data_IF_449412545146
#
_entry.id   IF_449412545146
#
_cell.length_a   1.000
_cell.length_b   1.000
_cell.length_c   1.000
_cell.angle_alpha   90.00
_cell.angle_beta   90.00
_cell.angle_gamma   90.00
#
_symmetry.space_group_name_H-M   'P 1'
#
loop_
_entity.id
_entity.type
_entity.pdbx_description
1 polymer ?
#
# COMPACT_ATOMS: atom_id res chain seq x y z
N UNK A 1 2.11 -18.03 1.88
CA UNK A 1 2.19 -16.97 1.20
C UNK A 1 0.45 -16.24 1.74
N UNK A 2 -0.68 -16.86 2.26
CA UNK A 2 -1.60 -15.82 2.47
C UNK A 2 -1.33 -16.00 4.05
N UNK A 3 -1.06 -16.84 5.23
CA UNK A 3 -0.61 -16.22 6.21
C UNK A 3 0.03 -15.30 6.32
N UNK A 4 0.74 -14.45 5.79
CA UNK A 4 1.89 -13.41 5.69
C UNK A 4 1.32 -12.43 4.95
N UNK A 5 0.75 -12.72 4.01
CA UNK A 5 -1.10 -11.62 3.26
C UNK A 5 -1.98 -10.94 4.25
N UNK A 6 -2.36 -12.00 4.78
CA UNK A 6 -3.66 -11.65 5.26
C UNK A 6 -3.86 -12.52 6.57
N UNK A 7 -2.52 -12.56 7.61
CA UNK A 7 -2.36 -13.26 9.03
C UNK A 7 -3.28 -14.23 8.89
N UNK A 8 -3.64 -14.97 7.69
CA UNK A 8 -4.48 -16.60 8.27
C UNK A 8 -3.92 -17.47 7.11
N UNK A 9 -4.60 -18.65 7.52
CA UNK A 9 -4.32 -19.85 6.22
C UNK A 9 -5.80 -20.70 6.47
N UNK A 10 -6.00 -21.26 5.18
CA UNK A 10 -7.31 -21.83 5.39
C UNK A 10 -6.97 -23.34 4.22
N UNK A 11 -7.45 -24.41 5.03
CA UNK A 11 -7.31 -25.51 4.48
C UNK A 11 -8.38 -26.68 4.29
N UNK A 12 -8.80 -26.97 3.66
CA UNK A 12 -9.93 -27.90 3.24
C UNK A 12 -9.47 -29.36 3.30
N UNK A 13 -9.95 -30.16 4.30
CA UNK A 13 -10.00 -31.22 5.16
C UNK A 13 -10.42 -32.19 4.65
N UNK A 14 -10.13 -33.36 3.93
CA UNK A 14 -11.59 -34.46 3.35
C UNK A 14 -11.12 -35.60 4.30
N UNK A 15 -11.89 -36.13 4.70
CA UNK A 15 -12.27 -37.58 5.27
C UNK A 15 -12.32 -38.63 4.36
N UNK A 16 -11.30 -39.46 4.47
CA UNK A 16 -11.97 -41.35 3.87
C UNK A 16 -13.09 -41.14 4.06
N UNK A 17 -13.59 -42.29 3.29
CA UNK A 17 -15.08 -42.94 2.80
C UNK A 17 -15.93 -43.70 4.32
N UNK A 18 -14.51 -44.08 5.17
CA UNK A 18 -14.90 -44.62 6.36
C UNK A 18 -15.12 -43.81 7.33
N UNK A 19 -14.69 -42.41 7.23
CA UNK A 19 -14.71 -41.29 7.92
C UNK A 19 -13.55 -41.36 9.83
N UNK A 20 -12.69 -42.58 8.92
CA UNK A 20 -11.49 -42.79 10.16
C UNK A 20 -10.09 -41.73 10.28
N UNK A 21 -9.96 -41.23 9.10
CA UNK A 21 -8.67 -41.06 8.51
C UNK A 21 -8.94 -39.39 7.64
N UNK A 22 -7.69 -38.74 7.69
CA UNK A 22 -7.80 -38.01 6.80
C UNK A 22 -7.35 -38.21 5.35
N UNK A 23 -8.08 -38.50 4.07
CA UNK A 23 -7.66 -38.59 2.85
C UNK A 23 -6.67 -37.69 2.14
N UNK A 24 -7.30 -36.55 2.40
CA UNK A 24 -6.13 -35.46 1.42
C UNK A 24 -6.47 -34.21 2.26
N UNK A 25 -5.68 -33.09 2.08
CA UNK A 25 -5.54 -31.83 2.21
C UNK A 25 -5.45 -31.20 1.27
N UNK A 26 -6.26 -30.00 0.87
CA UNK A 26 -6.10 -28.96 -0.11
C UNK A 26 -5.84 -27.63 0.23
N UNK A 27 -5.13 -26.49 -0.19
CA UNK A 27 -5.26 -25.40 0.49
C UNK A 27 -6.46 -24.79 -0.40
N UNK A 28 -6.78 -23.95 0.60
CA UNK A 28 -8.00 -23.01 0.17
C UNK A 28 -7.48 -21.14 0.12
N UNK A 29 -7.66 -20.36 -0.85
CA UNK A 29 -7.50 -18.92 -0.51
C UNK A 29 -7.94 -18.39 0.13
N UNK A 30 -7.72 -17.76 1.61
CA UNK A 30 -8.40 -16.81 2.55
C UNK A 30 -9.63 -15.86 1.72
N UNK A 31 -8.84 -15.30 0.46
CA UNK A 31 -10.15 -14.46 -0.27
C UNK A 31 -11.07 -14.87 -0.49
N UNK A 32 -11.03 -16.31 -0.78
CA UNK A 32 -12.08 -16.90 -1.38
C UNK A 32 -13.19 -17.57 0.34
N UNK A 33 -12.68 -17.08 0.84
CA UNK A 33 -13.32 -17.44 2.57
C UNK A 33 -13.96 -16.71 3.04
N UNK A 34 -15.64 -16.70 3.51
CA UNK A 34 -15.90 -15.44 4.52
C UNK A 34 -16.27 -17.11 5.89
N UNK A 35 -16.34 -16.15 7.19
CA UNK A 35 -17.19 -16.71 8.15
C UNK A 35 -18.24 -16.72 8.01
N UNK A 36 -19.06 -18.28 8.72
CA UNK A 36 -19.94 -17.79 9.24
C UNK A 36 -20.53 -17.46 10.16
N UNK A 37 -21.95 -17.18 10.55
CA UNK A 37 -22.06 -15.97 12.02
C UNK A 37 -21.88 -17.08 12.82
N UNK A 38 -21.01 -16.44 13.66
CA UNK A 38 -20.89 -16.60 15.14
C UNK A 38 -21.72 -17.39 15.61
N UNK A 39 -21.76 -18.54 16.44
CA UNK A 39 -22.85 -18.70 17.58
C UNK A 39 -22.99 -17.86 18.81
N UNK A 40 -23.80 -18.53 19.63
CA UNK A 40 -24.05 -17.36 21.38
C UNK A 40 -22.25 -17.18 22.01
N UNK A 41 -21.61 -18.16 21.87
CA UNK A 41 -20.07 -18.28 22.60
C UNK A 41 -19.34 -17.45 21.58
N UNK A 42 -19.29 -16.95 20.67
CA UNK A 42 -18.89 -16.59 19.67
C UNK A 42 -17.75 -17.41 19.10
N UNK A 43 -18.14 -18.68 18.71
CA UNK A 43 -17.51 -19.70 18.26
C UNK A 43 -18.30 -20.10 16.32
N UNK A 44 -16.94 -19.92 15.65
CA UNK A 44 -17.77 -20.25 14.21
C UNK A 44 -17.67 -21.62 13.68
N UNK A 45 -19.08 -22.21 13.25
CA UNK A 45 -19.01 -23.49 13.36
C UNK A 45 -18.62 -23.74 11.57
N UNK A 46 -18.85 -22.83 10.77
CA UNK A 46 -18.27 -23.18 9.35
C UNK A 46 -17.71 -21.94 8.50
N UNK A 47 -17.57 -22.10 7.37
CA UNK A 47 -17.38 -21.15 6.49
C UNK A 47 -17.93 -20.98 5.16
N UNK A 48 -18.60 -20.02 4.28
CA UNK A 48 -18.92 -20.24 3.11
C UNK A 48 -17.74 -19.43 2.14
N UNK A 49 -17.67 -20.31 1.04
CA UNK A 49 -16.83 -20.45 -0.05
C UNK A 49 -17.54 -19.70 -1.52
N UNK A 50 -16.40 -18.58 -2.23
CA UNK A 50 -17.09 -18.25 -3.55
C UNK A 50 -15.85 -18.34 -4.39
N UNK A 51 -16.01 -18.33 -5.16
CA UNK A 51 -14.62 -17.93 -6.42
C UNK A 51 -14.38 -16.05 -6.35
N UNK A 52 -15.71 -15.55 -6.46
CA UNK A 52 -15.85 -14.30 -6.55
C UNK A 52 -17.09 -13.70 -5.54
N UNK A 53 -16.78 -12.99 -4.71
CA UNK A 53 -17.67 -12.37 -3.91
C UNK A 53 -17.84 -10.68 -4.44
N UNK A 54 -17.51 -10.18 -5.45
CA UNK A 54 -18.02 -9.55 -6.42
C UNK A 54 -19.82 -9.63 -6.93
N UNK A 55 -19.72 -10.70 -7.48
CA UNK A 55 -20.43 -11.05 -8.32
C UNK A 55 -21.13 -12.88 -7.87
N UNK A 56 -21.92 -12.83 -6.39
CA UNK A 56 -22.36 -13.78 -5.58
C UNK A 56 -23.72 -14.56 -6.43
N UNK A 57 -24.60 -13.94 -7.10
CA UNK A 57 -25.64 -14.42 -8.27
C UNK A 57 -24.70 -15.30 -8.97
N UNK A 58 -23.50 -15.21 -9.88
CA UNK A 58 -23.31 -16.00 -10.46
C UNK A 58 -22.18 -16.90 -10.07
N UNK A 59 -21.32 -16.79 -8.62
CA UNK A 59 -20.65 -17.25 -8.09
C UNK A 59 -20.97 -17.83 -6.84
N UNK A 60 -22.18 -18.87 -6.78
CA UNK A 60 -23.06 -18.64 -5.36
C UNK A 60 -22.05 -19.48 -4.11
N UNK A 61 -21.81 -18.93 -2.98
CA UNK A 61 -21.20 -19.32 -2.09
C UNK A 61 -21.90 -20.35 -1.89
N UNK A 62 -20.72 -21.73 -1.20
CA UNK A 62 -21.60 -22.35 -0.63
C UNK A 62 -21.14 -23.12 0.80
N UNK A 63 -21.52 -23.45 1.92
CA UNK A 63 -20.97 -23.36 3.06
C UNK A 63 -20.29 -25.00 3.17
N UNK A 64 -19.23 -24.89 3.82
CA UNK A 64 -18.41 -25.76 4.46
C UNK A 64 -18.26 -26.09 6.03
N UNK A 65 -18.63 -26.94 7.03
CA UNK A 65 -18.36 -26.61 7.84
C UNK A 65 -16.74 -26.52 8.72
N UNK A 66 -17.24 -26.05 9.90
CA UNK A 66 -15.52 -25.76 10.29
C UNK A 66 -14.65 -27.18 10.55
N UNK A 67 -13.17 -27.42 10.72
CA UNK A 67 -12.86 -28.55 11.13
C UNK A 67 -13.20 -29.13 12.54
N UNK A 68 -13.88 -29.78 12.80
CA UNK A 68 -13.80 -30.71 13.98
C UNK A 68 -13.29 -32.01 13.98
N UNK A 69 -12.45 -32.68 14.95
CA UNK A 69 -12.21 -34.16 15.30
C UNK A 69 -13.44 -34.95 15.27
N UNK A 70 -14.41 -34.35 16.29
CA UNK A 70 -15.07 -35.27 17.26
C UNK A 70 -16.45 -35.12 16.12
N UNK A 71 -16.50 -34.63 15.10
CA UNK A 71 -17.94 -34.79 14.45
C UNK A 71 -17.13 -34.83 12.71
N UNK A 72 -17.47 -36.18 12.07
CA UNK A 72 -17.01 -36.48 10.90
C UNK A 72 -17.86 -36.55 9.81
N UNK A 73 -19.20 -36.34 10.12
CA UNK A 73 -20.52 -36.00 9.50
C UNK A 73 -19.99 -35.60 8.19
N UNK A 74 -19.68 -34.34 7.91
CA UNK A 74 -19.26 -33.86 7.14
C UNK A 74 -17.70 -34.54 5.96
N UNK A 75 -18.17 -34.73 5.03
CA UNK A 75 -16.75 -34.73 3.82
C UNK A 75 -15.91 -34.19 3.65
N UNK A 76 -15.81 -33.05 3.73
CA UNK A 76 -15.34 -31.46 3.94
C UNK A 76 -15.28 -30.90 5.02
N UNK A 77 -14.41 -30.36 5.20
CA UNK A 77 -14.38 -29.30 6.36
C UNK A 77 -12.82 -28.34 6.29
N UNK A 78 -13.82 -27.61 6.55
CA UNK A 78 -12.29 -26.20 6.84
C UNK A 78 -12.23 -25.75 8.09
N UNK A 79 -10.41 -25.98 7.45
CA UNK A 79 -9.41 -25.37 9.15
C UNK A 79 -9.17 -23.95 8.52
N UNK A 80 -9.20 -23.24 9.30
CA UNK A 80 -8.79 -22.10 9.18
C UNK A 80 -8.64 -21.28 10.71
N UNK A 81 -7.07 -20.77 10.63
CA UNK A 81 -6.37 -20.30 11.80
C UNK A 81 -5.56 -19.42 10.94
N UNK A 82 -4.88 -18.63 12.17
CA UNK A 82 -4.18 -17.30 11.59
C UNK A 82 -3.95 -16.70 13.39
N UNK A 83 -2.82 -15.27 13.10
CA UNK A 83 -2.16 -15.08 14.14
C UNK A 83 -3.28 -14.23 15.07
N UNK A 84 -3.24 -14.79 16.31
CA UNK A 84 -4.13 -13.79 17.26
C UNK A 84 -3.98 -12.47 17.06
N UNK A 85 -5.12 -11.82 17.42
CA UNK A 85 -5.22 -10.73 17.40
C UNK A 85 -6.07 -10.04 18.47
N UNK A 86 -6.00 -9.05 19.69
CA UNK A 86 -6.87 -9.02 20.46
C UNK A 86 -8.35 -8.19 19.76
N UNK A 87 -9.30 -8.53 20.33
CA UNK A 87 -10.89 -8.11 19.83
C UNK A 87 -11.05 -8.71 18.26
N UNK A 88 -10.29 -9.33 17.68
CA UNK A 88 -10.89 -10.02 16.45
C UNK A 88 -11.38 -11.54 16.61
N UNK A 89 -12.29 -11.94 16.38
CA UNK A 89 -13.31 -12.54 17.21
C UNK A 89 -13.13 -14.06 15.95
N UNK A 90 -13.20 -13.34 14.57
CA UNK A 90 -13.78 -14.10 12.99
C UNK A 90 -12.79 -14.27 12.24
N UNK A 91 -12.12 -12.96 12.08
CA UNK A 91 -10.86 -12.92 10.87
C UNK A 91 -9.66 -12.59 11.88
N UNK A 92 -8.64 -12.71 11.03
CA UNK A 92 -7.49 -12.76 11.93
C UNK A 92 -6.73 -10.96 10.80
N UNK A 93 -5.63 -10.46 11.60
CA UNK A 93 -4.68 -9.58 10.97
C UNK A 93 -3.12 -9.73 10.96
N UNK A 94 -2.87 -9.40 9.64
CA UNK A 94 -1.52 -9.37 9.13
C UNK A 94 -0.39 -8.94 10.50
N UNK A 95 0.56 -9.33 10.27
CA UNK A 95 1.50 -8.50 11.19
C UNK A 95 1.85 -6.96 10.77
N UNK A 96 2.15 -6.98 9.27
CA UNK A 96 2.79 -6.06 8.75
C UNK A 96 1.67 -4.54 8.99
N UNK A 97 0.69 -4.95 9.44
CA UNK A 97 -0.24 -4.20 9.56
C UNK A 97 0.03 -2.60 10.34
N UNK A 98 1.32 -2.88 11.33
CA UNK A 98 1.67 -2.12 11.67
C UNK A 98 3.02 -1.30 11.38
N UNK A 99 3.08 -1.64 10.23
CA UNK A 99 4.25 -0.52 9.32
C UNK A 99 3.62 -0.17 8.26
N UNK A 100 2.05 -0.47 7.97
CA UNK A 100 1.95 0.15 6.64
C UNK A 100 1.89 1.66 6.33
N UNK A 101 2.15 2.43 7.57
CA UNK A 101 2.55 3.97 7.15
C UNK A 101 4.06 3.94 7.02
N UNK A 102 4.84 3.27 6.82
CA UNK A 102 6.14 3.16 7.00
C UNK A 102 6.48 3.02 5.30
N UNK A 103 5.73 1.47 5.00
CA UNK A 103 5.74 0.99 3.56
C UNK A 103 5.44 2.01 2.64
N UNK A 104 4.05 2.75 2.98
CA UNK A 104 3.32 4.05 2.32
C UNK A 104 4.38 5.17 2.01
N UNK A 105 5.22 5.68 3.09
CA UNK A 105 5.99 6.36 2.88
C UNK A 105 7.34 6.13 2.09
N UNK A 106 7.77 4.87 2.02
CA UNK A 106 8.98 4.17 0.96
C UNK A 106 8.37 3.77 -0.18
N UNK A 107 6.81 3.90 -0.76
CA UNK A 107 6.50 4.20 -2.15
C UNK A 107 6.57 5.43 -2.29
N UNK A 108 5.76 6.39 -1.23
CA UNK A 108 6.28 8.02 -1.92
C UNK A 108 7.49 8.60 -2.02
N UNK A 109 8.78 8.11 -1.33
CA UNK A 109 10.13 8.27 -1.55
C UNK A 109 10.61 7.70 -2.65
N UNK A 110 9.92 6.62 -3.02
CA UNK A 110 10.13 5.88 -4.31
C UNK A 110 9.72 6.93 -5.52
N UNK A 111 8.28 7.27 -5.64
CA UNK A 111 8.17 7.66 -6.78
C UNK A 111 8.49 9.53 -6.80
N UNK A 112 9.08 10.21 -5.26
CA UNK A 112 9.11 11.39 -5.29
C UNK A 112 11.30 10.64 -6.38
N UNK A 113 11.77 10.08 -5.72
CA UNK A 113 13.18 9.78 -6.90
C UNK A 113 12.70 9.59 -7.98
N UNK A 114 11.54 8.66 -8.53
CA UNK A 114 11.21 8.59 -9.76
C UNK A 114 11.14 9.96 -10.46
N UNK A 115 10.24 10.66 -9.88
CA UNK A 115 10.00 12.11 -11.06
C UNK A 115 11.31 12.68 -10.66
N UNK A 116 12.48 12.95 -9.52
CA UNK A 116 13.87 13.60 -10.06
C UNK A 116 14.42 12.43 -11.35
N UNK A 117 14.40 11.78 -11.31
CA UNK A 117 15.22 11.41 -12.63
C UNK A 117 14.73 11.25 -13.82
N UNK A 118 13.38 11.51 -13.52
CA UNK A 118 12.34 11.85 -15.01
C UNK A 118 12.67 13.22 -15.63
N UNK A 119 12.89 13.84 -14.87
CA UNK A 119 12.83 15.34 -15.30
C UNK A 119 14.12 16.14 -14.75
N UNK A 120 15.03 14.96 -15.25
CA UNK A 120 16.39 15.22 -15.14
C UNK A 120 16.91 15.87 -13.99
N UNK A 121 16.56 15.78 -12.56
CA UNK A 121 17.13 16.55 -11.34
C UNK A 121 16.68 18.36 -11.14
N UNK A 122 15.49 18.26 -12.74
CA UNK A 122 15.24 19.98 -12.45
C UNK A 122 14.75 20.25 -10.53
N UNK A 123 15.21 21.03 -10.32
CA UNK A 123 14.95 21.66 -9.22
C UNK A 123 13.86 22.72 -9.45
N UNK A 124 13.00 23.36 -8.12
CA UNK A 124 12.21 24.35 -8.35
C UNK A 124 13.39 25.69 -8.50
N UNK A 125 12.76 26.34 -9.09
CA UNK A 125 13.25 28.07 -9.75
C UNK A 125 12.47 28.99 -9.39
N UNK A 126 13.08 29.88 -8.61
CA UNK A 126 12.43 31.43 -8.71
C UNK A 126 13.45 32.11 -9.86
N UNK A 127 12.24 32.85 -10.62
CA UNK A 127 12.70 33.55 -11.85
C UNK A 127 12.13 34.97 -11.03
N UNK A 128 13.25 35.83 -11.09
CA UNK A 128 12.93 36.86 -10.84
C UNK A 128 13.23 37.66 -11.62
N UNK A 129 11.82 38.76 -12.39
CA UNK A 129 11.64 39.68 -13.59
C UNK A 129 12.02 41.51 -12.79
N UNK A 130 13.15 41.95 -13.30
CA UNK A 130 12.94 43.27 -12.89
C UNK A 130 12.27 44.67 -13.91
N UNK A 131 11.79 44.18 -14.77
CA UNK A 131 11.09 45.01 -15.77
C UNK A 131 9.87 45.65 -15.94
N UNK A 132 9.25 46.32 -14.26
CA UNK A 132 8.10 46.41 -14.19
C UNK A 132 6.58 45.50 -13.55
N UNK A 133 6.07 45.84 -12.77
CA UNK A 133 4.98 44.66 -12.71
C UNK A 133 4.26 44.93 -13.98
N UNK A 134 4.00 43.74 -14.65
CA UNK A 134 2.85 43.32 -15.41
C UNK A 134 1.43 43.43 -15.04
N UNK A 135 0.83 43.68 -15.90
CA UNK A 135 -1.18 43.55 -15.96
C UNK A 135 -0.96 41.74 -15.49
N UNK A 136 -2.44 41.82 -15.13
CA UNK A 136 -3.03 40.32 -14.93
C UNK A 136 -3.19 39.48 -16.16
N UNK A 137 -3.14 40.14 -17.37
CA UNK A 137 -2.91 39.39 -18.76
C UNK A 137 -1.90 39.08 -18.62
N UNK A 138 -0.77 40.06 -19.01
CA UNK A 138 0.93 39.25 -19.15
C UNK A 138 0.92 38.51 -18.37
N UNK A 139 1.17 38.48 -16.89
CA UNK A 139 1.36 37.58 -15.94
C UNK A 139 0.84 36.00 -16.49
N UNK A 140 -0.70 36.01 -17.19
CA UNK A 140 -0.56 34.89 -17.20
C UNK A 140 0.19 34.77 -18.56
N UNK A 141 0.02 35.33 -19.41
CA UNK A 141 0.68 34.77 -20.93
C UNK A 141 2.17 34.57 -20.53
N UNK A 142 2.94 35.30 -19.66
CA UNK A 142 3.98 35.06 -19.25
C UNK A 142 4.21 33.58 -18.85
N UNK A 143 3.32 33.06 -17.49
CA UNK A 143 3.29 31.70 -16.83
C UNK A 143 2.71 30.83 -18.22
N UNK A 144 1.97 31.22 -18.95
CA UNK A 144 1.69 29.47 -20.01
C UNK A 144 3.23 29.61 -20.86
N UNK A 145 3.45 30.73 -21.02
CA UNK A 145 4.64 30.17 -22.18
C UNK A 145 6.23 29.65 -21.38
N UNK A 146 6.26 30.05 -19.73
CA UNK A 146 7.24 29.21 -19.46
C UNK A 146 6.72 28.24 -18.94
N UNK A 147 5.50 27.87 -18.95
CA UNK A 147 4.90 26.38 -17.99
C UNK A 147 5.15 25.68 -19.62
N UNK A 148 4.73 26.09 -21.07
CA UNK A 148 4.85 25.62 -22.20
C UNK A 148 6.50 24.99 -22.38
N UNK A 149 7.12 25.89 -22.27
CA UNK A 149 8.82 25.88 -22.74
C UNK A 149 9.67 25.10 -21.74
N UNK A 150 8.97 24.46 -20.26
CA UNK A 150 10.01 24.43 -19.01
C UNK A 150 8.69 23.19 -18.34
N UNK A 151 7.83 23.21 -18.51
CA UNK A 151 6.43 22.07 -17.73
C UNK A 151 5.96 21.22 -18.59
N UNK A 152 6.87 20.77 -19.93
CA UNK A 152 5.86 19.90 -21.09
C UNK A 152 6.22 18.52 -20.21
N UNK A 153 5.44 17.50 -20.31
CA UNK A 153 4.78 16.18 -19.86
C UNK A 153 6.20 15.41 -19.53
N UNK A 154 7.68 15.55 -19.67
CA UNK A 154 8.15 15.57 -19.70
C UNK A 154 9.71 16.32 -18.67
N UNK A 155 9.32 17.12 -18.18
CA UNK A 155 9.85 18.43 -17.76
C UNK A 155 9.15 18.92 -16.75
N UNK A 156 8.71 18.73 -15.40
CA UNK A 156 7.92 19.29 -14.89
C UNK A 156 8.61 19.89 -13.28
N UNK A 157 9.45 20.70 -13.95
CA UNK A 157 10.08 21.88 -12.69
C UNK A 157 9.13 22.68 -12.61
N UNK A 158 8.94 22.99 -10.84
CA UNK A 158 7.91 23.88 -10.15
C UNK A 158 8.87 25.16 -10.55
N UNK A 159 8.53 26.41 -11.09
CA UNK A 159 8.82 27.66 -10.84
C UNK A 159 8.46 28.60 -10.36
N UNK A 160 8.68 29.86 -9.66
CA UNK A 160 7.64 30.50 -9.09
C UNK A 160 8.15 31.88 -9.75
N UNK A 161 7.04 32.66 -10.34
CA UNK A 161 7.45 33.77 -11.04
C UNK A 161 7.73 34.66 -9.51
N UNK A 162 8.48 35.80 -10.03
CA UNK A 162 8.17 37.63 -9.17
C UNK A 162 8.78 38.28 -10.10
N UNK A 163 7.96 39.37 -10.01
CA UNK A 163 8.18 40.63 -10.67
C UNK A 163 8.38 42.15 -9.31
N UNK A 164 9.10 42.64 -9.79
CA UNK A 164 9.81 44.10 -9.53
C UNK A 164 9.66 45.20 -10.45
N UNK A 165 9.89 46.83 -9.83
CA UNK A 165 9.46 47.44 -10.76
C UNK A 165 10.88 47.71 -10.41
N UNK A 166 12.16 47.57 -9.72
CA UNK A 166 13.48 47.79 -9.81
C UNK A 166 14.14 47.62 -10.72
N UNK A 167 14.39 48.66 -11.80
CA UNK A 167 15.11 48.49 -13.43
C UNK A 167 16.62 48.29 -13.32
N UNK A 168 17.06 48.44 -11.76
CA UNK A 168 18.33 48.50 -12.00
C UNK A 168 19.33 47.41 -11.66
N UNK A 169 17.77 46.09 -12.07
CA UNK A 169 18.16 44.40 -11.28
C UNK A 169 18.07 44.13 -12.56
N UNK A 170 19.18 42.90 -13.50
CA UNK A 170 18.30 42.28 -14.28
C UNK A 170 18.02 40.59 -14.10
N UNK A 171 17.04 40.35 -14.61
CA UNK A 171 16.07 39.00 -14.38
C UNK A 171 17.54 37.69 -13.57
N UNK A 172 16.74 37.26 -12.60
CA UNK A 172 17.36 36.35 -11.71
C UNK A 172 16.95 35.26 -11.60
N UNK A 173 17.93 34.07 -12.05
CA UNK A 173 16.97 32.62 -11.97
C UNK A 173 17.69 32.34 -10.78
N UNK A 174 17.25 31.60 -9.17
CA UNK A 174 17.92 31.39 -8.07
C UNK A 174 17.30 30.09 -8.23
N UNK A 175 17.68 29.21 -8.32
CA UNK A 175 17.70 27.49 -7.68
C UNK A 175 17.10 27.69 -6.34
N UNK A 176 15.83 26.98 -6.37
CA UNK A 176 15.17 26.70 -4.68
C UNK A 176 16.04 25.27 -4.23
N UNK A 177 17.31 25.32 -4.08
CA UNK A 177 17.73 23.47 -3.42
C UNK A 177 17.88 23.69 -2.16
N UNK A 178 17.24 22.77 -1.47
CA UNK A 178 17.42 22.61 0.13
C UNK A 178 18.59 21.17 -0.31
N UNK A 179 19.57 22.21 0.37
CA UNK A 179 20.51 21.44 0.01
C UNK A 179 20.87 20.27 1.35
N UNK A 180 20.15 19.70 1.92
CA UNK A 180 20.54 18.93 2.80
C UNK A 180 19.23 17.80 2.94
N UNK A 181 18.51 18.03 1.50
CA UNK A 181 17.44 16.64 1.11
C UNK A 181 18.02 14.86 1.14
N UNK A 182 19.07 15.25 0.40
CA UNK A 182 19.91 13.57 0.23
C UNK A 182 20.35 13.03 1.84
N UNK A 183 20.57 14.30 2.99
CA UNK A 183 21.42 13.71 3.52
C UNK A 183 19.97 12.89 4.87
N UNK A 184 18.95 13.62 5.00
CA UNK A 184 17.73 13.23 4.99
C UNK A 184 16.36 12.18 4.61
N UNK A 185 17.31 11.83 3.76
CA UNK A 185 16.04 10.85 3.01
C UNK A 185 17.07 9.27 3.20
N UNK A 186 18.40 9.53 3.01
CA UNK A 186 19.44 8.32 3.49
C UNK A 186 19.30 7.99 5.07
N UNK A 187 18.83 9.31 6.16
CA UNK A 187 18.66 8.77 7.54
C UNK A 187 16.69 8.11 7.79
N UNK A 188 16.34 8.74 6.63
CA UNK A 188 14.85 7.88 6.52
C UNK A 188 14.76 6.42 6.39
N UNK A 189 16.23 6.46 5.21
CA UNK A 189 15.63 4.88 4.31
C UNK A 189 15.81 4.16 5.07
N UNK A 190 17.29 4.30 6.46
CA UNK A 190 17.56 3.40 7.66
C UNK A 190 16.45 3.29 8.18
N UNK A 191 15.94 4.21 8.83
CA UNK A 191 14.34 4.19 9.68
C UNK A 191 13.20 3.67 9.14
N UNK A 192 13.24 3.67 7.60
CA UNK A 192 11.67 3.12 7.47
C UNK A 192 12.06 1.35 7.34
N UNK A 193 13.50 0.94 6.44
CA UNK A 193 14.50 -0.50 6.31
C UNK A 193 13.83 -0.69 7.66
N UNK A 194 14.37 -0.55 8.75
CA UNK A 194 14.36 -1.13 10.66
C UNK A 194 12.81 -1.06 10.57
N UNK A 195 11.45 -0.08 10.64
CA UNK A 195 10.15 -0.07 11.07
C UNK A 195 9.49 -1.19 9.94
N UNK A 196 9.53 -1.04 9.06
CA UNK A 196 9.38 -2.11 7.87
C UNK A 196 9.36 -3.76 8.51
N UNK A 197 10.82 -3.81 8.61
CA UNK A 197 11.19 -5.28 8.89
C UNK A 197 10.67 -5.81 10.37
N UNK A 198 10.59 -4.78 11.19
CA UNK A 198 10.23 -5.21 12.54
C UNK A 198 8.61 -5.45 12.37
N UNK A 199 8.23 -4.56 11.29
CA UNK A 199 6.58 -4.59 11.45
C UNK A 199 5.90 -6.18 11.05
N UNK A 200 7.54 -6.61 10.23
CA UNK A 200 7.26 -8.03 9.38
C UNK A 200 7.79 -9.03 10.20
N UNK A 201 8.61 -8.75 11.21
CA UNK A 201 9.08 -9.45 12.49
C UNK A 201 10.21 -10.32 12.16
N UNK A 202 10.84 -9.16 11.20
CA UNK A 202 12.36 -9.72 10.98
C UNK A 202 13.35 -9.17 11.69
N UNK A 203 14.33 -9.87 12.13
CA UNK A 203 15.26 -9.07 12.81
C UNK A 203 16.60 -8.55 12.03
N UNK A 204 16.92 -7.15 12.47
CA UNK A 204 18.17 -6.77 11.87
C UNK A 204 19.40 -7.31 11.12
N UNK A 205 20.11 -8.76 11.69
CA UNK A 205 20.94 -9.08 11.98
C UNK A 205 21.13 -10.32 10.43
N UNK A 206 19.53 -9.90 9.91
CA UNK A 206 19.15 -11.03 8.76
C UNK A 206 19.78 -10.18 7.39
N UNK A 207 19.99 -8.45 7.62
CA UNK A 207 20.81 -8.14 6.67
C UNK A 207 22.25 -7.82 6.67
#
# INVERSE_FOLDING_TARGET
FDFKLQGAFALNIVWSKDRTEIAEIYHVGVEKLRCARPDELGKTNGYYISTDWSNTRQHKPYYVPAFNVNDRTSPNQILYSGIYSPNMNSYYTPDYVSCNNWALIDSRISEFHLNNISNGFAGSFMISFANGIPTQEERQQIERSLTDKFCSETNSGKFVLTFSDDKTRTPEITPINSSDLDKQYLALQDLLTRNILSGHRCTSPML
#
